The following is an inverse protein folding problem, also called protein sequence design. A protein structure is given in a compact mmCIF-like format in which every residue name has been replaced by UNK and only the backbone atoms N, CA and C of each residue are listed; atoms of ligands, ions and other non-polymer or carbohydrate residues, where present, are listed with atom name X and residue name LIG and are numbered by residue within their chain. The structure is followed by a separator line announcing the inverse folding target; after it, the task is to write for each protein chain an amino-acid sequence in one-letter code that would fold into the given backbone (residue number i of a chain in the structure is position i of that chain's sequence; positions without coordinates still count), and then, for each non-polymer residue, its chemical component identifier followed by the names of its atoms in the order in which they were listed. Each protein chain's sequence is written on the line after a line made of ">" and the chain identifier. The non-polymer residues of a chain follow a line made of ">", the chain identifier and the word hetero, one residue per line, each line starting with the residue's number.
data_IF_303432554952
#
_entry.id   IF_303432554952
#
_cell.length_a   1.000
_cell.length_b   1.000
_cell.length_c   1.000
_cell.angle_alpha   90.00
_cell.angle_beta   90.00
_cell.angle_gamma   90.00
#
_symmetry.space_group_name_H-M   'P 1'
#
loop_
_entity.id
_entity.type
_entity.pdbx_description
1 polymer ?
#
# COMPACT_ATOMS: atom_id res chain seq x y z
N UNK A 1 -7.75 -16.70 -8.10
CA UNK A 1 -7.35 -16.42 -9.92
C UNK A 1 -6.74 -15.02 -10.29
N UNK A 2 -5.77 -14.57 -10.63
CA UNK A 2 -5.98 -13.32 -11.02
C UNK A 2 -6.13 -12.94 -12.31
N UNK A 3 -6.26 -11.53 -12.69
CA UNK A 3 -6.69 -10.80 -14.06
C UNK A 3 -5.45 -9.93 -14.27
N UNK A 4 -5.25 -9.57 -15.86
CA UNK A 4 -4.33 -8.74 -16.40
C UNK A 4 -5.32 -8.18 -16.62
N UNK A 5 -5.28 -6.68 -16.30
CA UNK A 5 -6.55 -5.77 -16.40
C UNK A 5 -5.71 -4.76 -17.36
N UNK A 6 -6.44 -4.30 -19.01
CA UNK A 6 -6.07 -3.81 -19.20
C UNK A 6 -6.76 -2.08 -19.47
N UNK A 7 -6.65 -0.95 -19.06
CA UNK A 7 -7.03 0.12 -19.08
C UNK A 7 -7.74 0.67 -20.27
N UNK A 8 -9.13 0.36 -20.21
CA UNK A 8 -9.91 0.75 -21.32
C UNK A 8 -10.32 2.45 -21.60
N UNK A 9 -11.07 2.83 -20.89
CA UNK A 9 -11.37 3.85 -20.52
C UNK A 9 -11.39 4.68 -19.11
N UNK A 10 -10.59 5.70 -19.16
CA UNK A 10 -10.76 6.66 -17.89
C UNK A 10 -11.72 7.92 -18.45
N UNK A 11 -13.04 8.03 -17.17
CA UNK A 11 -13.67 9.39 -17.49
C UNK A 11 -13.52 10.02 -16.37
N UNK A 12 -13.24 10.89 -16.07
CA UNK A 12 -12.69 12.31 -15.19
C UNK A 12 -13.83 13.19 -15.47
N UNK A 13 -15.20 13.53 -14.73
CA UNK A 13 -15.73 14.40 -14.27
C UNK A 13 -15.24 15.43 -13.11
N UNK A 14 -15.95 16.55 -13.21
CA UNK A 14 -15.62 17.22 -11.74
C UNK A 14 -15.72 16.43 -10.38
N UNK A 15 -16.86 15.81 -10.41
CA UNK A 15 -17.36 14.85 -8.83
C UNK A 15 -17.30 13.58 -9.09
N UNK A 16 -16.98 13.08 -10.29
CA UNK A 16 -16.51 11.38 -10.41
C UNK A 16 -15.45 11.20 -10.99
N UNK A 17 -14.82 9.91 -10.89
CA UNK A 17 -13.59 9.47 -11.46
C UNK A 17 -14.23 8.00 -11.85
N UNK A 18 -14.47 7.23 -13.08
CA UNK A 18 -14.66 6.12 -13.53
C UNK A 18 -13.64 5.91 -14.47
N UNK A 19 -12.91 4.65 -13.69
CA UNK A 19 -12.02 3.59 -14.58
C UNK A 19 -12.75 2.32 -15.02
N UNK A 20 -12.47 1.76 -16.77
CA UNK A 20 -13.59 0.63 -17.32
C UNK A 20 -11.83 -0.37 -17.39
N UNK A 21 -11.77 -1.57 -17.09
CA UNK A 21 -10.79 -2.20 -17.29
C UNK A 21 -11.63 -3.34 -17.66
N UNK A 22 -10.64 -3.71 -18.87
CA UNK A 22 -10.64 -5.22 -19.93
C UNK A 22 -10.14 -6.38 -18.94
N UNK A 23 -10.71 -7.39 -18.38
CA UNK A 23 -9.75 -8.64 -17.62
C UNK A 23 -9.40 -9.88 -17.88
N UNK A 24 -8.51 -9.90 -18.55
CA UNK A 24 -8.02 -11.25 -19.09
C UNK A 24 -7.64 -12.25 -17.78
N UNK A 25 -7.46 -13.67 -17.89
CA UNK A 25 -7.20 -14.78 -17.01
C UNK A 25 -5.54 -14.95 -17.19
N UNK A 26 -5.15 -14.66 -15.90
CA UNK A 26 -3.80 -14.98 -16.18
C UNK A 26 -2.96 -16.72 -16.19
N UNK A 27 -2.78 -17.01 -17.02
CA UNK A 27 -2.89 -18.68 -17.01
C UNK A 27 -0.80 -18.79 -17.01
N UNK A 28 -0.40 -18.46 -16.11
CA UNK A 28 1.14 -18.45 -15.76
C UNK A 28 1.22 -19.66 -14.95
N UNK A 29 1.80 -20.08 -14.47
CA UNK A 29 2.50 -21.29 -13.77
C UNK A 29 3.21 -20.92 -12.47
N UNK A 30 3.55 -21.85 -11.72
CA UNK A 30 3.75 -20.88 -10.54
C UNK A 30 4.94 -21.96 -10.42
N UNK A 31 6.35 -20.96 -10.36
CA UNK A 31 7.56 -22.08 -10.22
C UNK A 31 7.31 -22.46 -8.97
N UNK A 32 8.23 -23.86 -8.95
CA UNK A 32 8.66 -24.22 -7.68
C UNK A 32 9.51 -23.71 -6.27
N UNK A 33 10.23 -23.03 -6.84
CA UNK A 33 10.85 -22.54 -5.88
C UNK A 33 11.55 -21.02 -6.84
N UNK A 34 11.81 -19.91 -5.81
CA UNK A 34 12.39 -18.33 -6.67
C UNK A 34 11.26 -17.50 -6.76
N UNK A 35 11.70 -17.33 -8.20
CA UNK A 35 10.82 -16.38 -8.92
C UNK A 35 11.05 -16.98 -10.81
N UNK A 36 10.23 -16.20 -11.33
CA UNK A 36 10.27 -16.56 -13.20
C UNK A 36 9.60 -15.70 -13.37
N UNK A 37 10.13 -14.81 -14.34
CA UNK A 37 9.36 -14.32 -15.43
C UNK A 37 8.76 -14.64 -17.03
N UNK A 38 7.70 -14.75 -16.78
CA UNK A 38 6.56 -15.28 -17.61
C UNK A 38 5.96 -14.04 -18.53
N UNK A 39 5.98 -14.04 -19.92
CA UNK A 39 5.58 -12.89 -20.72
C UNK A 39 3.91 -13.90 -21.18
N UNK A 40 3.25 -12.80 -21.14
CA UNK A 40 1.43 -12.73 -21.15
C UNK A 40 1.28 -11.28 -22.11
N UNK A 41 0.70 -11.84 -23.16
CA UNK A 41 0.19 -10.95 -24.62
C UNK A 41 -1.63 -10.53 -23.97
N UNK A 42 -1.73 -9.22 -24.44
CA UNK A 42 -2.53 -8.98 -23.97
C UNK A 42 -3.57 -8.98 -24.74
N UNK A 43 -4.58 -9.63 -24.40
CA UNK A 43 -5.88 -9.61 -25.50
C UNK A 43 -6.15 -8.62 -26.12
N UNK A 44 -6.67 -7.31 -25.05
CA UNK A 44 -6.71 -6.14 -25.28
C UNK A 44 -6.08 -5.14 -26.60
N UNK A 45 -4.45 -5.31 -26.14
CA UNK A 45 -4.09 -4.19 -26.92
C UNK A 45 -3.12 -4.66 -27.76
N UNK A 46 -2.90 -6.52 -27.90
CA UNK A 46 -1.54 -6.86 -28.46
C UNK A 46 -0.09 -6.79 -27.94
N UNK A 47 -0.29 -6.10 -26.88
CA UNK A 47 1.39 -6.21 -26.34
C UNK A 47 1.84 -6.80 -25.16
N UNK A 48 3.20 -7.38 -25.36
CA UNK A 48 3.34 -8.08 -24.33
C UNK A 48 3.50 -7.76 -22.98
N UNK A 49 3.29 -8.53 -21.99
CA UNK A 49 3.45 -7.74 -20.51
C UNK A 49 4.27 -8.93 -19.75
N UNK A 50 5.44 -8.39 -19.34
CA UNK A 50 6.09 -9.10 -18.76
C UNK A 50 5.78 -9.48 -17.20
N UNK A 51 5.41 -10.26 -16.38
CA UNK A 51 4.59 -10.71 -15.81
C UNK A 51 5.64 -11.69 -14.56
N UNK A 52 6.19 -10.87 -13.21
CA UNK A 52 7.38 -12.02 -12.35
C UNK A 52 5.92 -12.32 -11.59
N UNK A 53 6.36 -13.95 -11.70
CA UNK A 53 6.10 -14.81 -10.69
C UNK A 53 6.77 -15.47 -9.69
N UNK A 54 6.07 -15.20 -8.23
CA UNK A 54 6.70 -15.62 -6.86
C UNK A 54 6.24 -17.36 -6.72
N UNK A 55 7.37 -18.42 -6.28
CA UNK A 55 6.79 -19.14 -5.85
C UNK A 55 6.04 -19.12 -4.57
N UNK A 56 5.69 -20.16 -4.23
CA UNK A 56 4.98 -19.97 -2.65
C UNK A 56 6.22 -19.41 -1.73
N UNK A 57 7.04 -20.21 -1.66
CA UNK A 57 8.07 -20.31 -0.49
C UNK A 57 8.03 -18.77 -0.43
N UNK A 58 9.06 -17.96 -2.00
CA UNK A 58 9.25 -16.86 -2.05
C UNK A 58 8.49 -16.02 -1.49
N UNK A 59 7.11 -15.90 -1.83
CA UNK A 59 5.88 -15.26 -0.80
C UNK A 59 5.78 -15.01 0.05
N UNK A 60 5.78 -16.39 0.72
CA UNK A 60 5.82 -17.20 2.49
C UNK A 60 6.72 -16.05 3.08
N UNK A 61 7.77 -15.99 2.19
CA UNK A 61 9.18 -15.38 2.78
C UNK A 61 9.04 -13.83 2.84
N UNK A 62 9.03 -13.50 2.00
CA UNK A 62 8.38 -12.02 1.53
C UNK A 62 7.25 -11.64 2.68
N UNK A 63 6.11 -12.28 2.51
CA UNK A 63 5.34 -11.68 3.32
C UNK A 63 5.84 -12.06 5.36
N UNK A 64 6.64 -12.76 5.38
CA UNK A 64 7.06 -12.77 6.65
C UNK A 64 8.18 -11.30 6.68
N UNK A 65 8.96 -11.41 5.92
CA UNK A 65 9.47 -9.85 6.15
C UNK A 65 9.03 -8.45 6.41
N UNK A 66 7.85 -8.58 5.00
CA UNK A 66 6.83 -7.30 5.76
C UNK A 66 6.16 -6.69 6.89
N UNK A 67 5.62 -8.47 7.47
CA UNK A 67 5.29 -8.33 8.37
C UNK A 67 6.03 -8.20 10.26
N UNK A 68 7.52 -8.38 9.63
CA UNK A 68 8.10 -7.97 10.60
C UNK A 68 9.23 -6.47 10.66
N UNK A 69 8.83 -5.85 9.50
CA UNK A 69 8.97 -4.52 9.18
C UNK A 69 7.81 -4.19 9.67
N UNK A 70 6.49 -4.33 9.67
CA UNK A 70 5.66 -3.62 9.86
C UNK A 70 5.33 -3.74 11.61
N UNK A 71 5.79 -4.68 12.29
CA UNK A 71 5.85 -4.81 13.56
C UNK A 71 7.04 -3.83 14.14
N UNK A 72 8.27 -4.34 13.62
CA UNK A 72 9.54 -3.13 14.16
C UNK A 72 9.30 -1.72 14.04
N UNK A 73 8.18 -1.03 12.73
CA UNK A 73 8.09 0.28 12.80
C UNK A 73 7.07 0.43 14.18
N UNK A 74 5.57 -0.60 14.74
CA UNK A 74 4.90 -0.26 15.61
C UNK A 74 5.70 -0.15 16.59
N UNK A 75 6.45 -1.07 16.80
CA UNK A 75 7.59 -1.06 17.89
C UNK A 75 8.60 0.23 18.34
N UNK A 76 8.81 0.87 16.91
CA UNK A 76 9.69 1.99 17.07
C UNK A 76 8.56 2.85 17.46
N UNK A 77 7.09 3.52 16.84
CA UNK A 77 6.50 4.14 16.99
C UNK A 77 5.75 4.06 19.13
N UNK A 78 5.88 2.83 18.84
CA UNK A 78 5.40 2.88 20.88
C UNK A 78 6.66 3.04 21.53
N UNK A 79 7.95 3.33 21.15
CA UNK A 79 8.92 3.65 22.21
C UNK A 79 8.94 4.91 21.97
N UNK A 80 8.94 5.61 20.82
CA UNK A 80 8.77 6.87 21.03
C UNK A 80 7.82 7.84 21.93
N UNK A 81 6.26 6.71 21.17
CA UNK A 81 5.53 7.47 22.83
C UNK A 81 6.31 7.69 24.18
N UNK A 82 6.37 6.47 24.42
CA UNK A 82 6.76 5.74 25.99
C UNK A 82 8.02 7.43 26.20
N UNK A 83 8.76 7.11 25.07
CA UNK A 83 9.91 8.27 25.53
C UNK A 83 9.32 9.84 25.76
N UNK A 84 8.28 9.85 25.14
CA UNK A 84 7.94 11.08 24.86
C UNK A 84 7.12 11.66 26.68
N UNK A 85 5.73 10.51 26.66
CA UNK A 85 5.53 10.54 28.19
C UNK A 85 6.06 10.62 29.40
N UNK A 86 7.57 9.98 29.40
CA UNK A 86 8.60 10.23 30.24
C UNK A 86 9.15 11.42 30.28
N UNK A 87 9.37 12.08 28.95
CA UNK A 87 10.40 13.17 28.65
C UNK A 87 9.44 14.41 29.35
N UNK A 88 7.98 13.93 29.15
CA UNK A 88 7.11 14.86 29.54
C UNK A 88 7.07 14.96 31.07
N UNK A 89 6.85 13.59 31.80
CA UNK A 89 6.70 13.91 32.90
C UNK A 89 7.63 14.43 33.57
N UNK A 90 8.87 14.31 32.96
CA UNK A 90 10.02 14.71 33.61
C UNK A 90 10.12 16.63 33.76
N UNK A 91 9.42 17.12 32.90
CA UNK A 91 9.98 18.34 32.35
C UNK A 91 8.54 18.75 33.03
N UNK A 92 7.69 18.17 32.88
CA UNK A 92 5.99 19.37 33.37
C UNK A 92 6.83 18.98 35.18
N UNK A 93 7.07 18.01 35.88
CA UNK A 93 7.49 17.94 37.19
C UNK A 93 8.13 19.45 37.31
N UNK A 94 9.56 19.95 36.26
CA UNK A 94 10.52 21.03 36.70
C UNK A 94 10.03 22.00 36.09
N UNK A 95 9.34 22.73 35.18
CA UNK A 95 8.72 23.95 34.99
C UNK A 95 8.70 23.65 33.74
N UNK A 96 6.96 23.61 33.18
CA UNK A 96 6.28 23.96 31.79
C UNK A 96 6.68 25.60 31.10
N UNK A 97 7.56 26.29 32.10
CA UNK A 97 7.97 27.71 31.41
C UNK A 97 8.45 27.32 30.00
N UNK A 98 9.24 26.33 29.51
CA UNK A 98 10.04 26.41 28.75
C UNK A 98 9.49 26.26 27.24
N UNK A 99 8.68 26.58 26.61
CA UNK A 99 7.90 26.47 25.94
C UNK A 99 9.09 25.16 24.40
N UNK A 100 9.97 25.15 25.09
CA UNK A 100 11.08 24.16 23.60
C UNK A 100 10.24 22.85 24.08
N UNK A 101 10.24 22.58 25.58
CA UNK A 101 9.71 21.12 26.31
C UNK A 101 8.17 21.01 25.46
N UNK A 102 7.20 21.28 25.11
CA UNK A 102 6.34 21.33 24.51
C UNK A 102 6.50 21.04 23.35
N UNK A 103 6.83 21.80 22.66
CA UNK A 103 7.02 21.15 21.03
C UNK A 103 7.77 19.52 20.86
N UNK A 104 8.55 19.14 21.90
CA UNK A 104 9.34 18.22 21.78
C UNK A 104 8.48 16.88 21.85
N UNK A 105 7.22 17.23 22.89
CA UNK A 105 6.22 16.15 22.76
C UNK A 105 5.56 16.42 21.86
N UNK A 106 5.18 17.66 21.56
CA UNK A 106 3.65 17.60 20.15
C UNK A 106 4.77 17.05 19.01
N UNK A 107 6.02 17.12 19.08
CA UNK A 107 7.02 16.60 17.73
C UNK A 107 6.66 14.56 18.20
N UNK A 108 7.05 14.67 19.48
CA UNK A 108 7.54 12.81 19.36
C UNK A 108 5.65 12.32 19.15
N UNK A 109 4.63 13.13 19.57
CA UNK A 109 2.74 11.91 19.47
C UNK A 109 2.93 12.67 17.46
N UNK A 110 3.02 13.25 16.98
CA UNK A 110 2.65 13.57 15.72
C UNK A 110 3.93 12.30 14.83
N UNK A 111 5.09 12.08 15.16
CA UNK A 111 5.95 11.35 14.44
C UNK A 111 4.99 10.26 14.97
N UNK A 112 4.63 9.31 16.37
CA UNK A 112 4.05 8.15 16.57
C UNK A 112 2.79 8.14 15.44
N UNK A 113 2.15 9.00 15.21
CA UNK A 113 0.69 9.40 14.17
C UNK A 113 1.26 9.00 13.32
N UNK A 114 2.27 9.64 12.33
CA UNK A 114 2.91 9.20 11.10
C UNK A 114 3.19 8.08 11.15
N UNK A 115 4.15 7.21 12.13
CA UNK A 115 4.54 5.84 11.59
C UNK A 115 3.62 4.67 11.55
N UNK A 116 2.54 5.19 12.39
CA UNK A 116 0.98 4.41 12.28
C UNK A 116 0.24 4.06 11.41
N UNK A 117 0.45 5.20 10.47
CA UNK A 117 -0.33 5.49 9.43
C UNK A 117 0.15 4.87 8.39
N UNK A 118 1.89 5.21 8.52
CA UNK A 118 2.13 4.72 7.43
C UNK A 118 3.01 2.72 7.13
N UNK A 119 2.68 2.15 8.82
CA UNK A 119 2.36 1.22 8.91
C UNK A 119 1.14 0.49 8.61
N UNK A 120 0.37 1.62 8.63
CA UNK A 120 -1.33 1.07 7.95
C UNK A 120 -0.77 1.04 6.69
N UNK A 121 -0.68 1.88 5.94
CA UNK A 121 -0.78 2.17 4.76
C UNK A 121 0.00 0.81 4.08
N UNK A 122 0.92 1.09 4.23
CA UNK A 122 2.05 -0.40 4.04
C UNK A 122 1.51 -1.68 4.29
N UNK A 123 0.90 -1.87 5.25
CA UNK A 123 -0.05 -3.20 5.35
C UNK A 123 -1.34 -3.40 4.76
N UNK A 124 -1.76 -2.16 4.00
CA UNK A 124 -3.22 -2.55 3.08
C UNK A 124 -2.46 -2.67 1.68
N UNK A 125 -1.57 -1.84 1.44
CA UNK A 125 -0.83 -2.57 0.05
C UNK A 125 -0.48 -3.61 -0.56
N UNK A 126 0.23 -3.70 0.72
CA UNK A 126 0.60 -5.47 0.85
C UNK A 126 -0.39 -6.81 1.26
N UNK A 127 -1.22 -6.08 1.51
CA UNK A 127 -2.43 -7.43 1.95
C UNK A 127 -2.81 -8.36 1.26
N UNK A 128 -2.66 -7.99 -0.50
CA UNK A 128 -3.22 -8.48 -1.22
C UNK A 128 -2.52 -8.62 -2.42
N UNK A 129 -0.88 -8.73 -1.75
CA UNK A 129 0.22 -9.23 -2.83
C UNK A 129 -0.18 -10.76 -3.43
N UNK A 130 -0.60 -11.76 -4.07
CA UNK A 130 -0.48 -12.76 -4.30
C UNK A 130 0.71 -13.73 -5.20
N UNK A 131 1.93 -12.89 -5.24
CA UNK A 131 3.06 -12.73 -5.75
C UNK A 131 2.84 -13.30 -7.03
N UNK A 132 1.95 -12.29 -7.85
CA UNK A 132 2.12 -11.76 -9.08
C UNK A 132 2.79 -10.01 -9.06
N UNK A 133 3.54 -9.78 -10.06
CA UNK A 133 3.76 -8.52 -10.22
C UNK A 133 4.04 -8.35 -11.87
N UNK A 134 3.69 -7.29 -11.94
CA UNK A 134 4.09 -6.52 -13.30
C UNK A 134 4.92 -5.24 -13.54
N UNK A 135 5.79 -5.58 -14.71
CA UNK A 135 6.90 -4.57 -14.95
C UNK A 135 5.80 -2.85 -14.56
N UNK A 136 7.10 -2.02 -14.47
CA UNK A 136 6.36 -1.45 -14.18
C UNK A 136 6.34 -0.18 -15.73
N UNK A 137 5.19 0.50 -15.86
CA UNK A 137 5.16 1.63 -17.01
C UNK A 137 4.39 0.45 -17.89
N UNK A 138 4.43 -0.80 -17.97
CA UNK A 138 3.27 -1.73 -18.77
C UNK A 138 1.96 -1.04 -19.41
N UNK A 139 1.45 -0.08 -18.34
CA UNK A 139 -0.01 0.68 -18.76
C UNK A 139 -1.31 -0.41 -17.86
N UNK A 140 -0.90 -1.43 -17.73
CA UNK A 140 -1.72 -2.71 -16.72
C UNK A 140 -1.38 -2.67 -15.53
N UNK A 141 -2.47 -3.17 -14.82
CA UNK A 141 -2.32 -3.56 -13.72
C UNK A 141 -3.09 -5.44 -13.12
N UNK A 142 -3.05 -5.66 -11.94
CA UNK A 142 -3.24 -6.74 -11.22
C UNK A 142 -4.97 -6.76 -10.50
N UNK A 143 -5.44 -7.12 -10.87
CA UNK A 143 -6.70 -7.36 -10.10
C UNK A 143 -7.34 -8.62 -10.13
N UNK A 144 -7.95 -8.54 -8.41
CA UNK A 144 -8.79 -10.10 -7.93
C UNK A 144 -9.40 -10.92 -8.87
N UNK A 145 -9.62 -11.92 -8.88
CA UNK A 145 -11.23 -12.38 -9.37
C UNK A 145 -12.63 -11.93 -8.77
N UNK A 146 -12.86 -11.58 -9.94
CA UNK A 146 -14.97 -10.94 -9.42
C UNK A 146 -14.40 -9.47 -9.40
N UNK A 147 -13.33 -8.63 -9.64
CA UNK A 147 -12.76 -7.48 -9.54
C UNK A 147 -14.59 -7.40 -10.54
N UNK A 148 -15.05 -6.20 -10.59
CA UNK A 148 -16.49 -6.06 -11.64
C UNK A 148 -15.84 -5.44 -12.61
N UNK A 149 -14.72 -4.62 -12.90
CA UNK A 149 -13.92 -3.99 -13.54
C UNK A 149 -14.38 -2.64 -14.06
N UNK A 150 -15.37 -2.06 -13.12
CA UNK A 150 -15.79 -0.49 -12.59
C UNK A 150 -15.30 -0.70 -11.38
N UNK A 151 -14.29 0.76 -11.25
CA UNK A 151 -13.90 1.66 -10.23
C UNK A 151 -14.46 2.71 -10.40
N UNK A 152 -15.61 2.89 -10.05
CA UNK A 152 -16.26 4.34 -9.82
C UNK A 152 -15.51 5.27 -8.26
N UNK A 153 -14.66 6.07 -8.28
CA UNK A 153 -14.50 6.65 -7.47
C UNK A 153 -15.07 7.82 -7.50
N UNK A 154 -15.99 8.28 -6.13
CA UNK A 154 -16.50 9.40 -6.20
C UNK A 154 -15.43 9.62 -4.96
N UNK A 155 -15.34 11.14 -5.85
CA UNK A 155 -14.31 12.11 -4.79
C UNK A 155 -14.99 12.95 -4.14
N UNK A 156 -15.32 12.24 -2.82
CA UNK A 156 -15.73 13.14 -1.52
C UNK A 156 -14.89 14.36 -1.64
N UNK A 157 -15.44 15.07 -2.16
CA UNK A 157 -15.28 16.55 -1.65
C UNK A 157 -15.71 16.65 -0.32
N UNK A 158 -15.08 16.52 0.37
CA UNK A 158 -15.46 16.73 1.70
C UNK A 158 -16.36 18.84 1.79
N UNK A 159 -17.64 18.89 1.69
CA UNK A 159 -17.92 20.14 1.39
C UNK A 159 -17.22 21.00 1.91
N UNK A 160 -16.59 21.75 1.21
CA UNK A 160 -16.39 23.49 1.36
C UNK A 160 -18.04 24.31 2.25
N UNK A 161 -18.08 24.40 3.44
CA UNK A 161 -19.15 24.95 4.26
C UNK A 161 -18.50 26.42 4.08
N UNK A 162 -19.01 26.92 3.23
CA UNK A 162 -19.03 28.67 3.94
C UNK A 162 -19.23 29.13 5.03
#
# INVERSE_FOLDING_TARGET
>A
MRHLAHLVEHRADIDSSSATYALQPIDAPRPAAGESTVEVTCATCGRPVELTVLSAAALRRRRARLRAGVVALYLAAALCAIVGVVTFGVIAARDLRSGAAGWTVVGMLFGTIVLGWIAHTYRHEHADEDGLRIAPGSGHSLRPAGDTGYHQYHLDTAGGGE
#
